data_IF_576033099641
#
_entry.id   IF_576033099641
#
_cell.length_a   1.000
_cell.length_b   1.000
_cell.length_c   1.000
_cell.angle_alpha   90.00
_cell.angle_beta   90.00
_cell.angle_gamma   90.00
#
_symmetry.space_group_name_H-M   'P 1'
#
loop_
_entity.id
_entity.type
_entity.pdbx_description
1 polymer ?
#
# COMPACT_ATOMS: atom_id res chain seq x y z
N UNK A 1 52.76 -25.69 -13.72
CA UNK A 1 51.09 -26.11 -14.74
C UNK A 1 50.60 -27.28 -14.33
N UNK A 2 49.07 -27.22 -14.09
CA UNK A 2 48.01 -26.90 -14.66
C UNK A 2 47.33 -25.45 -14.58
N UNK A 3 46.29 -25.06 -14.84
CA UNK A 3 45.44 -23.99 -14.53
C UNK A 3 43.87 -24.65 -14.43
N UNK A 4 43.33 -24.02 -13.67
CA UNK A 4 42.21 -24.22 -12.95
C UNK A 4 40.95 -23.78 -14.34
N UNK A 5 40.48 -24.11 -15.05
CA UNK A 5 39.63 -23.11 -16.13
C UNK A 5 38.80 -23.08 -14.83
N UNK A 6 37.97 -21.56 -15.01
CA UNK A 6 37.18 -21.33 -14.51
C UNK A 6 35.82 -21.08 -15.58
N UNK A 7 34.86 -21.73 -15.59
CA UNK A 7 33.76 -22.26 -16.35
C UNK A 7 32.92 -21.20 -16.33
N UNK A 8 32.70 -20.30 -16.64
CA UNK A 8 31.78 -19.23 -17.16
C UNK A 8 30.44 -19.85 -17.28
N UNK A 9 29.70 -20.34 -16.26
CA UNK A 9 28.19 -20.26 -16.71
C UNK A 9 27.68 -19.11 -16.82
N UNK A 10 27.10 -18.47 -18.26
CA UNK A 10 25.93 -17.97 -18.55
C UNK A 10 25.02 -18.44 -19.22
N UNK A 11 24.27 -19.50 -18.69
CA UNK A 11 22.96 -19.71 -19.30
C UNK A 11 22.01 -19.06 -18.25
N UNK A 12 21.22 -18.26 -18.79
CA UNK A 12 19.94 -17.79 -19.05
C UNK A 12 18.77 -18.24 -17.70
N UNK A 13 18.55 -17.48 -16.64
CA UNK A 13 17.76 -17.20 -15.70
C UNK A 13 16.53 -16.67 -16.12
N UNK A 14 15.87 -17.14 -17.26
CA UNK A 14 14.57 -16.56 -17.68
C UNK A 14 13.43 -17.31 -17.21
N UNK A 15 13.59 -18.33 -16.55
CA UNK A 15 12.49 -19.05 -16.23
C UNK A 15 11.79 -19.09 -14.70
N UNK A 16 12.65 -18.22 -14.10
CA UNK A 16 12.55 -18.05 -12.72
C UNK A 16 11.59 -16.54 -12.57
N UNK A 17 11.73 -15.68 -13.55
CA UNK A 17 10.87 -14.85 -13.63
C UNK A 17 9.64 -14.90 -14.17
N UNK A 18 9.28 -15.90 -15.04
CA UNK A 18 7.86 -16.44 -15.49
C UNK A 18 7.34 -17.13 -14.54
N UNK A 19 8.04 -17.67 -13.47
CA UNK A 19 7.04 -18.96 -12.79
C UNK A 19 6.55 -17.94 -11.63
N UNK A 20 7.77 -16.68 -11.52
CA UNK A 20 6.85 -15.39 -10.39
C UNK A 20 5.37 -14.97 -10.98
N UNK A 21 5.64 -14.29 -12.05
CA UNK A 21 4.81 -13.90 -13.01
C UNK A 21 3.21 -14.96 -13.00
N UNK A 22 3.35 -16.02 -13.38
CA UNK A 22 2.05 -16.84 -13.46
C UNK A 22 1.29 -17.39 -11.76
N UNK A 23 2.75 -17.27 -10.95
CA UNK A 23 2.04 -17.27 -9.94
C UNK A 23 1.02 -16.06 -8.89
N UNK A 24 2.03 -15.21 -9.48
CA UNK A 24 1.44 -13.91 -9.06
C UNK A 24 -0.11 -13.60 -10.00
N UNK A 25 -0.68 -13.56 -11.12
CA UNK A 25 -1.77 -13.70 -12.09
C UNK A 25 -2.60 -15.01 -11.70
N UNK A 26 -1.90 -16.13 -11.27
CA UNK A 26 -2.99 -16.97 -10.52
C UNK A 26 -3.58 -16.44 -9.04
N UNK A 27 -2.74 -15.86 -8.10
CA UNK A 27 -3.28 -15.23 -7.07
C UNK A 27 -4.12 -14.25 -7.43
N UNK A 28 -3.63 -13.12 -8.06
CA UNK A 28 -4.76 -11.98 -8.53
C UNK A 28 -6.06 -12.74 -8.94
N UNK A 29 -5.96 -13.65 -9.85
CA UNK A 29 -7.13 -14.28 -10.10
C UNK A 29 -8.05 -15.45 -9.06
N UNK A 30 -7.43 -15.32 -8.16
CA UNK A 30 -8.22 -16.43 -6.67
C UNK A 30 -8.69 -15.50 -6.05
N UNK A 31 -7.79 -13.91 -6.04
CA UNK A 31 -8.67 -12.54 -5.16
C UNK A 31 -10.05 -12.22 -5.58
N UNK A 32 -9.89 -12.47 -6.61
CA UNK A 32 -11.08 -11.92 -7.60
C UNK A 32 -12.39 -12.51 -7.94
N UNK A 33 -12.37 -14.07 -7.96
CA UNK A 33 -12.99 -15.19 -8.07
C UNK A 33 -14.14 -14.79 -7.31
N UNK A 34 -15.05 -15.29 -7.84
CA UNK A 34 -16.77 -14.90 -7.06
C UNK A 34 -17.06 -13.64 -7.02
N UNK A 35 -16.14 -12.50 -7.09
CA UNK A 35 -16.52 -10.99 -7.02
C UNK A 35 -17.66 -10.11 -7.91
N UNK A 36 -18.28 -10.17 -7.05
CA UNK A 36 -19.66 -9.47 -7.75
C UNK A 36 -19.13 -7.88 -7.57
N UNK A 37 -19.30 -7.46 -8.74
CA UNK A 37 -18.49 -5.63 -9.20
C UNK A 37 -19.61 -5.10 -9.49
N UNK A 38 -19.97 -4.06 -8.69
CA UNK A 38 -21.26 -2.89 -8.93
C UNK A 38 -20.17 -2.11 -8.28
N UNK A 39 -20.29 -1.00 -9.70
CA UNK A 39 -19.77 0.94 -9.52
C UNK A 39 -20.39 1.53 -8.22
N UNK A 40 -21.58 1.42 -8.08
CA UNK A 40 -22.37 2.20 -7.25
C UNK A 40 -22.61 1.45 -5.81
N UNK A 41 -22.05 0.28 -5.22
CA UNK A 41 -21.52 0.10 -4.13
C UNK A 41 -20.11 0.29 -3.41
N UNK A 42 -20.39 1.83 -2.76
CA UNK A 42 -19.48 2.50 -1.80
C UNK A 42 -18.56 1.56 -0.74
N UNK A 43 -19.45 0.51 -0.09
CA UNK A 43 -19.11 -0.43 1.15
C UNK A 43 -17.50 0.00 1.22
N UNK A 44 -16.81 -0.93 0.16
CA UNK A 44 -15.46 -1.52 0.50
C UNK A 44 -14.67 -0.04 0.17
N UNK A 45 -15.23 0.99 -0.49
CA UNK A 45 -14.71 2.13 -0.91
C UNK A 45 -14.68 3.38 0.74
N UNK A 46 -15.81 2.84 1.68
CA UNK A 46 -15.74 3.24 2.70
C UNK A 46 -14.75 2.51 3.84
N UNK A 47 -15.14 1.59 3.61
CA UNK A 47 -13.81 0.83 4.56
C UNK A 47 -13.04 0.91 4.41
N UNK A 48 -12.15 1.75 3.33
CA UNK A 48 -10.71 1.81 3.07
C UNK A 48 -10.65 3.40 3.42
N UNK A 49 -11.51 4.16 3.19
CA UNK A 49 -11.65 5.16 4.01
C UNK A 49 -11.40 5.44 5.48
N UNK A 50 -12.23 4.44 6.08
CA UNK A 50 -12.20 4.13 7.95
C UNK A 50 -10.94 3.97 8.45
N UNK A 51 -10.24 3.14 7.58
CA UNK A 51 -8.82 2.34 7.25
C UNK A 51 -8.04 3.77 7.48
N UNK A 52 -8.00 4.59 6.23
CA UNK A 52 -7.55 5.95 6.29
C UNK A 52 -7.40 6.58 7.87
N UNK A 53 -8.47 7.21 8.28
CA UNK A 53 -9.07 7.76 8.88
C UNK A 53 -8.84 7.27 10.72
N UNK A 54 -8.75 6.30 10.50
CA UNK A 54 -8.46 5.59 11.98
C UNK A 54 -7.14 5.45 11.88
N UNK A 55 -6.39 4.71 11.17
CA UNK A 55 -5.23 4.22 11.54
C UNK A 55 -4.03 5.04 10.90
N UNK A 56 -3.96 5.81 9.90
CA UNK A 56 -3.16 7.08 9.31
C UNK A 56 -3.10 8.00 9.67
N UNK A 57 -4.50 9.00 9.61
CA UNK A 57 -4.89 10.26 9.82
C UNK A 57 -5.11 10.75 11.43
N UNK A 58 -5.04 10.34 12.39
CA UNK A 58 -5.17 9.85 13.74
C UNK A 58 -4.20 10.16 14.34
N UNK A 59 -4.07 10.74 15.32
CA UNK A 59 -3.40 10.62 16.29
C UNK A 59 -2.78 9.14 17.03
N UNK A 60 -3.70 8.93 17.84
CA UNK A 60 -3.49 7.15 17.88
C UNK A 60 -3.23 6.17 17.21
N UNK A 61 -2.93 6.50 16.32
CA UNK A 61 -3.09 5.43 14.63
C UNK A 61 -4.27 4.06 15.65
N UNK A 62 -4.34 3.07 15.16
CA UNK A 62 -5.25 2.10 15.51
C UNK A 62 -6.62 1.93 14.19
N UNK A 63 -7.18 0.77 14.60
CA UNK A 63 -8.36 0.51 13.93
C UNK A 63 -9.13 0.35 15.49
N UNK A 64 -10.19 0.91 14.69
CA UNK A 64 -11.56 0.89 15.48
C UNK A 64 -12.57 -0.81 16.13
N UNK A 65 -13.11 -1.08 16.84
CA UNK A 65 -13.80 -2.09 17.07
C UNK A 65 -15.38 -2.63 16.39
N UNK A 66 -15.51 -1.24 15.83
CA UNK A 66 -16.68 -1.01 14.63
C UNK A 66 -16.30 -1.50 13.72
N UNK A 67 -15.23 -0.87 13.03
CA UNK A 67 -14.55 -1.31 11.79
C UNK A 67 -14.26 -2.08 11.24
N UNK A 68 -13.18 -3.41 12.32
CA UNK A 68 -13.26 -4.47 12.33
C UNK A 68 -14.59 -5.83 12.20
N UNK A 69 -15.59 -5.10 13.07
CA UNK A 69 -17.24 -5.52 13.01
C UNK A 69 -17.70 -5.30 11.43
N UNK A 70 -16.82 -4.24 11.14
CA UNK A 70 -17.85 -4.23 9.30
C UNK A 70 -17.04 -5.30 8.70
N UNK A 71 -16.09 -5.36 8.51
CA UNK A 71 -15.05 -5.98 7.81
C UNK A 71 -15.60 -7.14 8.12
N UNK A 72 -15.82 -7.82 9.25
CA UNK A 72 -16.51 -9.37 9.45
C UNK A 72 -17.73 -9.26 8.84
N UNK A 73 -18.64 -8.28 8.95
CA UNK A 73 -19.79 -8.73 8.79
C UNK A 73 -20.02 -8.48 6.96
N UNK A 74 -19.45 -7.40 6.67
CA UNK A 74 -19.22 -7.84 5.24
C UNK A 74 -18.72 -9.14 4.58
N UNK A 75 -17.38 -9.76 5.03
CA UNK A 75 -17.29 -11.20 5.17
C UNK A 75 -17.95 -12.13 4.98
N UNK A 76 -18.86 -12.04 6.39
CA UNK A 76 -19.82 -13.14 6.37
C UNK A 76 -21.45 -13.22 5.36
N UNK A 77 -21.75 -12.01 4.81
CA UNK A 77 -22.56 -11.39 3.39
C UNK A 77 -21.94 -11.95 2.04
N UNK A 78 -23.14 -13.25 1.74
CA UNK A 78 -22.43 -13.72 0.56
C UNK A 78 -22.77 -12.90 -0.61
N UNK A 79 -23.60 -11.56 -0.55
CA UNK A 79 -23.92 -10.65 -1.93
C UNK A 79 -23.29 -9.55 -1.31
N UNK A 80 -21.75 -9.35 -1.17
CA UNK A 80 -21.18 -8.06 -0.83
C UNK A 80 -20.67 -7.61 -1.85
N UNK A 81 -20.55 -6.99 -2.34
CA UNK A 81 -19.96 -6.39 -3.68
C UNK A 81 -19.00 -6.20 -3.23
N UNK A 82 -17.90 -5.88 -4.61
CA UNK A 82 -16.25 -5.52 -4.72
C UNK A 82 -15.16 -6.07 -3.69
N UNK A 83 -15.93 -6.97 -3.07
CA UNK A 83 -14.99 -7.73 -2.27
C UNK A 83 -13.23 -8.22 -2.73
N UNK A 84 -13.03 -8.64 -4.26
CA UNK A 84 -11.72 -8.33 -5.03
C UNK A 84 -11.00 -6.95 -4.27
N UNK A 85 -11.53 -5.85 -4.25
CA UNK A 85 -10.78 -5.11 -3.61
C UNK A 85 -10.54 -4.63 -2.17
N UNK A 86 -11.65 -5.57 -1.36
CA UNK A 86 -11.27 -5.42 0.18
C UNK A 86 -9.80 -6.97 0.36
N UNK A 87 -10.36 -7.69 -0.53
CA UNK A 87 -9.27 -8.83 -0.44
C UNK A 87 -7.76 -8.40 -1.02
N UNK A 88 -7.62 -7.43 -1.99
CA UNK A 88 -6.41 -6.88 -2.76
C UNK A 88 -5.79 -6.31 -1.12
N UNK A 89 -6.48 -5.46 -1.08
CA UNK A 89 -6.04 -4.35 0.30
C UNK A 89 -5.61 -5.13 1.55
N UNK A 90 -6.08 -6.55 1.90
CA UNK A 90 -5.37 -7.10 2.97
C UNK A 90 -4.40 -7.85 2.40
N UNK A 91 -4.85 -8.45 1.26
CA UNK A 91 -3.34 -9.44 1.11
C UNK A 91 -2.18 -8.17 0.98
N UNK A 92 -2.06 -7.15 0.80
CA UNK A 92 -1.21 -5.88 0.57
C UNK A 92 -0.76 -5.95 2.02
N UNK A 93 -1.46 -6.13 2.98
CA UNK A 93 -1.43 -5.92 4.57
C UNK A 93 -0.52 -7.05 5.19
N UNK A 94 -1.49 -8.15 4.76
CA UNK A 94 -0.65 -9.04 4.99
C UNK A 94 0.88 -9.28 4.71
N UNK A 95 1.26 -9.54 3.77
CA UNK A 95 2.39 -9.34 2.92
C UNK A 95 3.28 -8.57 4.13
N UNK A 96 3.49 -7.31 4.28
CA UNK A 96 3.48 -6.54 5.35
C UNK A 96 3.75 -7.53 6.79
N UNK A 97 2.93 -7.84 7.67
CA UNK A 97 2.78 -8.71 8.64
C UNK A 97 3.52 -9.56 8.49
N UNK A 98 3.25 -10.46 7.46
CA UNK A 98 4.58 -11.57 7.19
C UNK A 98 5.76 -11.33 7.91
N UNK A 99 6.62 -10.64 6.24
CA UNK A 99 7.49 -10.06 6.43
C UNK A 99 8.35 -9.42 8.19
N UNK A 100 7.18 -8.53 9.07
CA UNK A 100 7.58 -8.24 9.78
C UNK A 100 7.69 -9.25 10.86
N UNK A 101 6.75 -10.14 10.80
CA UNK A 101 6.77 -11.87 11.86
C UNK A 101 8.04 -12.34 11.23
N UNK A 102 8.72 -12.63 10.47
CA UNK A 102 9.44 -13.14 9.84
C UNK A 102 11.36 -12.70 9.99
N UNK A 103 11.12 -10.86 10.31
CA UNK A 103 12.43 -10.35 10.34
C UNK A 103 12.86 -9.99 8.95
N UNK A 104 12.30 -9.98 8.17
CA UNK A 104 11.98 -9.68 7.01
C UNK A 104 11.94 -8.63 6.03
N UNK A 105 12.37 -7.92 5.02
CA UNK A 105 11.84 -6.86 4.27
C UNK A 105 10.87 -7.57 3.58
N UNK A 106 9.33 -7.11 3.26
CA UNK A 106 8.67 -7.29 2.53
C UNK A 106 8.96 -7.29 1.15
N UNK A 107 8.43 -8.75 0.13
CA UNK A 107 8.91 -8.37 -1.05
C UNK A 107 8.23 -7.05 -1.77
N UNK A 108 9.59 -5.86 -2.35
CA UNK A 108 9.23 -4.89 -3.03
C UNK A 108 8.48 -4.91 -4.32
N UNK A 109 8.97 -5.59 -5.49
CA UNK A 109 8.30 -6.16 -6.69
C UNK A 109 6.45 -6.36 -6.12
N UNK A 110 6.41 -7.35 -5.47
CA UNK A 110 5.39 -7.93 -5.37
C UNK A 110 4.51 -6.79 -4.63
N UNK A 111 4.84 -6.34 -3.61
CA UNK A 111 4.08 -4.60 -3.30
C UNK A 111 3.38 -4.10 -4.20
N UNK A 112 4.56 -3.74 -4.79
CA UNK A 112 4.40 -2.66 -6.27
C UNK A 112 3.83 -3.15 -7.43
N UNK A 113 3.86 -4.24 -7.75
CA UNK A 113 2.25 -5.07 -8.57
C UNK A 113 1.13 -5.05 -7.99
N UNK A 114 0.84 -5.63 -6.86
CA UNK A 114 -0.44 -5.90 -5.75
C UNK A 114 -0.97 -4.09 -6.07
N UNK A 115 0.18 -3.19 -5.05
CA UNK A 115 -0.94 -1.89 -5.29
C UNK A 115 -1.02 -1.18 -6.28
N UNK A 116 -0.53 -1.84 -7.26
CA UNK A 116 -0.65 -0.90 -8.59
C UNK A 116 -2.14 -1.53 -9.24
N UNK A 117 -2.27 -2.76 -9.63
CA UNK A 117 -3.25 -3.90 -9.93
C UNK A 117 -4.91 -3.19 -9.01
N UNK A 118 -4.12 -2.77 -7.27
CA UNK A 118 -5.80 -2.84 -6.67
C UNK A 118 -6.12 -1.32 -7.14
N UNK A 119 -5.12 -0.57 -7.37
CA UNK A 119 -5.32 1.09 -7.76
C UNK A 119 -6.06 1.36 -9.07
N UNK A 120 -5.60 0.15 -9.82
CA UNK A 120 -6.49 -0.16 -11.11
C UNK A 120 -8.06 -0.50 -10.93
N UNK A 121 -7.77 -1.15 -9.85
CA UNK A 121 -9.65 -1.64 -9.68
C UNK A 121 -10.22 -1.07 -9.12
N UNK A 122 -9.63 -0.35 -8.22
CA UNK A 122 -10.14 0.66 -7.14
C UNK A 122 -10.85 1.82 -8.93
N UNK A 123 -9.87 2.39 -9.76
CA UNK A 123 -10.39 3.43 -10.76
C UNK A 123 -11.28 2.80 -11.07
N UNK A 124 -11.36 1.82 -11.81
CA UNK A 124 -12.37 0.96 -12.39
C UNK A 124 -13.55 1.47 -11.95
N UNK A 125 -13.65 0.91 -10.73
CA UNK A 125 -15.11 0.68 -9.96
C UNK A 125 -15.80 1.92 -9.47
N UNK A 126 -14.82 2.74 -8.71
CA UNK A 126 -15.09 3.96 -8.33
C UNK A 126 -14.73 5.32 -8.88
N UNK A 127 -14.11 5.43 -9.88
CA UNK A 127 -13.36 6.06 -10.49
C UNK A 127 -12.66 7.38 -9.30
N UNK A 128 -12.05 6.86 -8.85
CA UNK A 128 -11.52 7.61 -7.66
C UNK A 128 -10.71 6.64 -6.93
N UNK A 129 -9.46 7.34 -6.09
CA UNK A 129 -8.84 6.20 -5.27
C UNK A 129 -8.73 6.76 -3.54
N UNK A 130 -8.62 6.46 -2.94
CA UNK A 130 -8.62 6.47 -1.34
C UNK A 130 -7.25 6.57 -1.00
N UNK A 131 -6.98 7.96 -0.25
CA UNK A 131 -5.76 8.16 0.27
C UNK A 131 -5.01 7.10 0.75
N UNK A 132 -5.46 6.05 1.63
CA UNK A 132 -4.72 5.13 1.90
C UNK A 132 -3.98 4.31 0.91
N UNK A 133 -4.69 4.18 -0.31
CA UNK A 133 -4.20 3.49 -1.41
C UNK A 133 -2.75 4.17 -2.02
N UNK A 134 -2.89 5.09 -1.91
CA UNK A 134 -2.30 6.40 -2.48
C UNK A 134 -0.55 6.77 -1.63
N UNK A 135 -1.17 6.47 -0.51
CA UNK A 135 0.20 6.41 0.56
C UNK A 135 0.87 5.05 0.47
N UNK A 136 0.10 3.66 0.77
CA UNK A 136 0.82 1.95 0.29
C UNK A 136 1.69 2.17 -1.22
N UNK A 137 1.00 3.02 -2.23
CA UNK A 137 1.91 2.91 -3.48
C UNK A 137 3.18 4.17 -2.85
N UNK A 138 3.22 5.20 -2.24
CA UNK A 138 4.05 5.61 -2.10
C UNK A 138 5.12 5.21 -1.29
N UNK A 139 5.08 4.16 -0.46
CA UNK A 139 5.04 3.19 0.43
C UNK A 139 5.85 2.20 -0.38
N UNK A 140 5.35 1.26 -1.44
CA UNK A 140 5.85 0.53 -2.31
C UNK A 140 6.73 0.76 -3.31
N UNK A 141 6.88 2.12 -3.89
CA UNK A 141 7.70 2.52 -4.82
C UNK A 141 9.22 2.90 -3.91
N UNK A 142 8.87 3.53 -2.51
CA UNK A 142 9.86 3.70 -1.60
C UNK A 142 10.91 2.63 -1.50
N UNK A 143 10.40 1.39 -1.50
CA UNK A 143 10.46 0.05 -1.09
C UNK A 143 10.98 -0.27 -2.23
N UNK A 144 11.16 -0.40 -3.07
CA UNK A 144 11.60 -0.32 -4.58
C UNK A 144 12.60 0.16 -5.40
N UNK A 145 12.97 0.98 -4.39
CA UNK A 145 13.98 2.41 -4.69
C UNK A 145 13.13 3.56 -6.29
N UNK A 146 12.46 3.47 -6.21
CA UNK A 146 11.57 4.73 -6.94
C UNK A 146 11.66 5.62 -6.43
N UNK A 147 12.60 6.36 -5.77
CA UNK A 147 12.28 7.16 -5.21
C UNK A 147 11.91 8.83 -6.02
N UNK A 148 12.05 9.43 -7.02
CA UNK A 148 11.44 9.81 -7.78
C UNK A 148 10.09 10.00 -7.68
N UNK A 149 9.53 8.62 -8.70
CA UNK A 149 8.14 8.48 -8.97
C UNK A 149 7.61 8.71 -7.35
N UNK A 150 7.88 7.73 -6.24
CA UNK A 150 7.54 8.28 -4.86
C UNK A 150 6.90 9.52 -4.82
N UNK A 151 8.27 10.74 -4.73
CA UNK A 151 8.14 11.99 -4.67
C UNK A 151 6.96 12.32 -5.21
N UNK A 152 7.20 12.01 -6.65
CA UNK A 152 6.15 12.76 -7.49
C UNK A 152 4.77 12.41 -7.08
N UNK A 153 4.30 11.50 -6.54
CA UNK A 153 3.08 10.74 -6.29
C UNK A 153 2.76 11.56 -4.89
N UNK A 154 3.83 11.52 -3.81
CA UNK A 154 3.69 12.72 -2.56
C UNK A 154 2.79 13.88 -3.31
N UNK A 155 3.70 14.81 -4.11
CA UNK A 155 3.90 16.10 -4.51
C UNK A 155 2.18 15.52 -5.38
N UNK A 156 1.76 14.94 -5.93
CA UNK A 156 0.55 15.36 -6.88
C UNK A 156 -0.52 15.11 -5.49
N UNK A 157 -0.47 14.23 -4.94
CA UNK A 157 -1.42 13.53 -3.68
C UNK A 157 -1.78 14.90 -2.44
N UNK A 158 -0.10 16.02 -2.05
CA UNK A 158 -0.62 16.79 -1.44
C UNK A 158 -1.57 17.75 -1.88
N UNK A 159 -1.33 17.68 -3.20
CA UNK A 159 -2.74 19.15 -4.30
C UNK A 159 -4.22 18.73 -3.97
N UNK A 160 -4.71 17.96 -3.77
CA UNK A 160 -5.72 16.74 -3.83
C UNK A 160 -6.22 16.57 -2.54
N UNK A 161 -5.12 16.22 -1.06
CA UNK A 161 -5.50 15.88 -0.06
C UNK A 161 -4.26 16.89 0.55
N UNK A 162 -4.44 18.38 1.02
CA UNK A 162 -3.41 19.03 1.94
C UNK A 162 -3.30 18.99 3.04
N UNK A 163 -4.39 18.24 3.80
CA UNK A 163 -4.32 18.17 5.11
C UNK A 163 -4.28 16.76 5.28
N UNK A 164 -3.48 15.92 4.50
CA UNK A 164 -3.31 14.38 4.82
C UNK A 164 -1.51 14.54 5.66
N UNK A 165 -2.23 14.45 7.02
CA UNK A 165 -0.86 14.08 8.49
C UNK A 165 0.06 13.10 7.06
N UNK A 166 -0.16 12.14 7.23
CA UNK A 166 0.62 11.00 6.73
C UNK A 166 1.34 11.93 5.11
N UNK A 167 1.15 12.20 4.30
CA UNK A 167 1.03 13.04 3.20
C UNK A 167 2.49 13.51 3.11
N UNK A 168 2.56 14.38 4.50
CA UNK A 168 3.03 16.25 4.93
C UNK A 168 4.30 15.25 5.71
N UNK A 169 4.09 13.98 6.56
CA UNK A 169 5.24 13.46 7.42
C UNK A 169 5.93 12.77 5.72
N UNK A 170 5.72 12.48 4.73
CA UNK A 170 6.66 11.91 3.86
C UNK A 170 6.65 12.76 2.88
N UNK A 171 6.48 13.48 2.81
CA UNK A 171 7.04 15.14 2.04
C UNK A 171 8.05 15.54 3.09
N UNK A 172 8.10 15.73 4.09
CA UNK A 172 9.30 16.08 4.99
C UNK A 172 10.20 14.79 4.84
N UNK A 173 10.29 13.73 4.85
CA UNK A 173 10.95 12.27 5.11
C UNK A 173 11.33 12.20 3.73
N UNK A 174 11.09 12.76 2.56
CA UNK A 174 11.53 12.81 1.41
C UNK A 174 12.88 13.72 0.93
N UNK A 175 11.94 14.90 1.06
CA UNK A 175 12.46 16.58 0.53
C UNK A 175 12.98 17.40 1.92
N UNK A 176 12.86 17.17 3.19
CA UNK A 176 13.64 17.63 4.38
C UNK A 176 12.93 18.98 4.33
N UNK A 177 11.95 19.35 3.84
CA UNK A 177 10.86 20.57 3.66
C UNK A 177 10.86 20.90 4.86
N UNK A 178 11.38 22.58 5.35
CA UNK A 178 11.36 22.64 7.35
C UNK A 178 10.00 23.57 7.02
N UNK A 179 9.36 24.15 5.80
CA UNK A 179 7.97 24.50 6.14
C UNK A 179 7.19 23.49 6.69
N UNK A 180 7.19 22.68 5.63
CA UNK A 180 6.28 21.06 6.23
C UNK A 180 6.94 20.82 7.84
N UNK A 181 8.37 20.66 8.04
CA UNK A 181 8.34 20.53 9.22
C UNK A 181 7.85 21.27 10.27
N UNK A 182 7.89 22.54 10.18
CA UNK A 182 7.19 23.59 11.09
C UNK A 182 5.89 23.31 11.03
N UNK A 183 5.36 23.20 10.23
CA UNK A 183 3.66 23.11 9.69
C UNK A 183 2.94 21.30 10.90
N UNK A 184 3.82 20.49 10.69
CA UNK A 184 4.01 18.84 11.36
C UNK A 184 4.49 19.38 12.74
N UNK A 185 5.17 19.76 13.28
CA UNK A 185 5.74 20.12 14.69
C UNK A 185 4.79 21.18 15.34
N UNK A 186 3.83 22.39 14.44
CA UNK A 186 3.13 23.07 15.77
C UNK A 186 1.82 22.66 15.55
N UNK A 187 1.41 22.12 14.62
CA UNK A 187 -0.11 21.62 14.85
C UNK A 187 -0.43 20.26 14.24
N UNK A 188 0.41 19.31 14.56
CA UNK A 188 0.35 17.50 14.27
C UNK A 188 1.51 17.06 15.79
N UNK A 189 2.38 18.10 16.77
CA UNK A 189 2.95 16.95 17.29
C UNK A 189 2.67 16.23 18.22
N UNK A 190 1.34 15.86 18.20
CA UNK A 190 0.74 14.59 19.16
C UNK A 190 0.77 13.46 18.12
N UNK A 191 0.77 13.66 17.14
CA UNK A 191 0.29 12.57 15.81
C UNK A 191 1.36 11.43 15.61
N UNK A 192 0.86 10.22 16.13
CA UNK A 192 1.66 8.81 16.08
C UNK A 192 3.23 9.05 14.82
N UNK A 193 2.75 9.68 13.64
CA UNK A 193 3.74 9.30 12.49
C UNK A 193 4.31 10.63 12.85
N UNK A 194 4.32 11.43 13.46
CA UNK A 194 5.08 12.94 14.01
C UNK A 194 6.02 12.39 14.99
N UNK A 195 5.60 11.76 16.05
CA UNK A 195 6.21 11.21 17.09
C UNK A 195 7.31 10.06 16.77
N UNK A 196 7.06 8.95 15.71
CA UNK A 196 7.82 7.54 15.19
C UNK A 196 9.03 7.76 14.69
N UNK A 197 8.28 9.17 13.87
CA UNK A 197 9.69 9.60 12.82
C UNK A 197 10.52 10.90 13.70
N UNK A 198 10.26 11.42 14.60
CA UNK A 198 11.29 12.10 15.49
C UNK A 198 11.35 13.49 14.76
N UNK A 199 10.18 13.82 14.13
CA UNK A 199 10.49 15.49 13.61
C UNK A 199 9.95 15.78 14.73
N UNK A 200 11.21 16.37 14.62
CA UNK A 200 11.34 18.22 16.08
C UNK A 200 12.01 19.33 15.88
#
# INVERSE_FOLDING_TARGET
MKKIVIIFFIIISSNLLAQKTETYNSFIKELKKDSKIDKNDKTVYNLLNNFYDEMLQSDTGGIKPETLKKITDFYANKDSKNKQILNMFIAYQNNISDAVANGSIPDSKFQLELINDLQEEIKNTYSDIPVIVLIYNIEALSLDNQSKESANLIESSLKSFPNSIPLKVYKYLSSKDEKIKNDLVKNHSEHWMVQQFGIK
#
